data_IF_806223661067
#
_entry.id   IF_806223661067
#
_cell.length_a   1.000
_cell.length_b   1.000
_cell.length_c   1.000
_cell.angle_alpha   90.00
_cell.angle_beta   90.00
_cell.angle_gamma   90.00
#
_symmetry.space_group_name_H-M   'P 1'
#
loop_
_entity.id
_entity.type
_entity.pdbx_description
1 polymer ?
#
# COMPACT_ATOMS: atom_id res chain seq x y z
N UNK A 1 21.67 -3.76 -17.82
CA UNK A 1 20.62 -4.37 -18.30
C UNK A 1 19.65 -3.68 -17.26
N UNK A 2 20.11 -3.18 -16.49
CA UNK A 2 18.99 -2.86 -15.00
C UNK A 2 17.99 -1.87 -15.11
N UNK A 3 18.27 -0.81 -16.06
CA UNK A 3 17.69 0.07 -16.20
C UNK A 3 16.23 -0.20 -17.02
N UNK A 4 15.57 -1.14 -17.80
CA UNK A 4 14.72 -1.27 -18.34
C UNK A 4 13.73 -1.76 -17.54
N UNK A 5 14.62 -2.58 -16.83
CA UNK A 5 13.99 -3.54 -15.79
C UNK A 5 12.89 -2.19 -14.46
N UNK A 6 14.20 -1.66 -13.89
CA UNK A 6 13.48 -0.77 -13.11
C UNK A 6 12.96 0.63 -14.12
N UNK A 7 12.66 1.03 -14.95
CA UNK A 7 11.82 1.82 -15.41
C UNK A 7 10.61 0.68 -15.91
N UNK A 8 10.30 -0.36 -15.99
CA UNK A 8 9.02 -1.19 -16.46
C UNK A 8 8.29 -1.10 -14.78
N UNK A 9 9.16 -1.40 -13.62
CA UNK A 9 8.49 -1.37 -12.22
C UNK A 9 8.28 -0.08 -11.71
N UNK A 10 8.64 1.22 -12.34
CA UNK A 10 8.05 2.14 -11.95
C UNK A 10 6.71 2.58 -12.85
N UNK A 11 6.81 2.21 -14.12
CA UNK A 11 5.31 2.33 -14.64
C UNK A 11 4.24 1.43 -14.51
N UNK A 12 4.42 -0.05 -13.98
CA UNK A 12 3.32 -0.89 -13.25
C UNK A 12 3.39 -0.68 -11.87
N UNK A 13 4.08 0.17 -10.98
CA UNK A 13 3.73 0.77 -9.77
C UNK A 13 2.87 2.24 -9.68
N UNK A 14 2.65 3.10 -11.57
CA UNK A 14 1.95 4.19 -11.55
C UNK A 14 0.77 3.87 -11.49
N UNK A 15 0.74 2.78 -12.60
CA UNK A 15 -0.40 2.40 -13.07
C UNK A 15 -1.82 2.08 -11.58
N UNK A 16 -0.70 1.06 -11.00
CA UNK A 16 -1.25 0.51 -9.86
C UNK A 16 -1.70 1.94 -8.82
N UNK A 17 -0.61 2.78 -8.59
CA UNK A 17 -1.46 4.12 -8.07
C UNK A 17 -2.53 4.50 -8.81
N UNK A 18 -2.22 4.63 -9.63
CA UNK A 18 -3.69 5.34 -10.58
C UNK A 18 -4.78 4.86 -10.16
N UNK A 19 -4.83 3.26 -10.15
CA UNK A 19 -5.76 2.65 -10.16
C UNK A 19 -6.56 2.59 -8.45
N UNK A 20 -5.71 2.47 -7.51
CA UNK A 20 -5.75 2.57 -6.00
C UNK A 20 -6.48 4.38 -5.95
N UNK A 21 -5.99 5.51 -6.73
CA UNK A 21 -6.42 6.74 -6.42
C UNK A 21 -8.15 6.51 -7.05
N UNK A 22 -8.63 5.87 -7.95
CA UNK A 22 -9.80 5.81 -8.68
C UNK A 22 -10.88 5.00 -7.86
N UNK A 23 -10.25 4.17 -7.25
CA UNK A 23 -10.81 3.24 -6.42
C UNK A 23 -10.84 3.91 -4.85
N UNK A 24 -10.54 5.03 -4.32
CA UNK A 24 -10.64 5.49 -2.96
C UNK A 24 -10.23 5.02 -1.88
N UNK A 25 -9.39 3.75 -2.47
CA UNK A 25 -8.01 2.64 -1.04
C UNK A 25 -7.69 4.10 -0.64
N UNK A 26 -7.37 5.12 -0.59
CA UNK A 26 -6.73 5.71 0.24
C UNK A 26 -4.87 5.67 0.94
N UNK A 27 -4.35 5.04 -0.27
CA UNK A 27 -2.67 4.34 -0.45
C UNK A 27 -2.15 5.56 -0.66
N UNK A 28 -1.28 6.01 -0.28
CA UNK A 28 -0.15 6.47 -1.10
C UNK A 28 1.03 5.92 -1.27
N UNK A 29 1.73 6.50 -3.19
CA UNK A 29 2.40 5.75 -3.72
C UNK A 29 3.55 4.62 -2.46
N UNK A 30 3.85 4.95 -1.08
CA UNK A 30 5.44 4.55 -0.76
C UNK A 30 4.40 3.28 -0.08
N UNK A 31 3.09 3.38 0.97
CA UNK A 31 2.87 2.17 1.19
C UNK A 31 2.04 1.27 -0.02
N UNK A 32 1.66 1.67 -0.76
CA UNK A 32 1.21 0.75 -1.82
C UNK A 32 2.45 -0.02 -2.62
N UNK A 33 3.55 0.78 -2.59
CA UNK A 33 4.84 -0.27 -3.58
C UNK A 33 5.31 -1.23 -1.74
N UNK A 34 4.97 -1.45 -0.76
CA UNK A 34 5.54 -1.85 0.22
C UNK A 34 4.56 -3.04 0.41
N UNK A 35 2.67 -2.87 0.08
CA UNK A 35 2.12 -3.78 -0.34
C UNK A 35 2.41 -4.69 -1.60
N UNK A 36 2.85 -3.82 -2.65
CA UNK A 36 3.12 -4.65 -3.74
C UNK A 36 4.32 -5.99 -3.72
N UNK A 37 5.24 -5.26 -2.86
CA UNK A 37 6.40 -6.18 -2.89
C UNK A 37 5.95 -7.55 -1.39
N UNK A 38 5.39 -7.45 -0.43
CA UNK A 38 4.72 -8.11 0.00
C UNK A 38 3.61 -9.25 -0.54
N UNK A 39 3.05 -8.84 -1.08
CA UNK A 39 2.05 -9.54 -2.28
C UNK A 39 3.40 -10.72 -3.37
N UNK A 40 4.27 -9.94 -3.60
CA UNK A 40 5.54 -10.51 -4.30
C UNK A 40 5.79 -11.31 -3.95
N UNK A 41 6.39 -11.58 -1.96
CA UNK A 41 6.37 -12.49 -1.74
C UNK A 41 5.53 -13.86 -1.23
N UNK A 42 4.41 -13.66 -1.95
CA UNK A 42 3.30 -14.93 -1.70
C UNK A 42 2.77 -14.51 -0.56
N UNK A 43 2.72 -13.02 -0.02
CA UNK A 43 1.31 -12.95 1.03
C UNK A 43 0.11 -12.71 0.90
N UNK A 44 -0.87 -13.38 1.18
CA UNK A 44 -2.17 -13.42 1.22
C UNK A 44 -2.65 -11.63 0.84
N UNK A 45 -3.27 -11.03 -0.23
CA UNK A 45 -3.77 -10.04 -0.69
C UNK A 45 -4.83 -9.27 0.45
N UNK A 46 -5.83 -10.43 0.59
CA UNK A 46 -7.31 -10.50 1.67
C UNK A 46 -6.80 -10.17 3.02
N UNK A 47 -5.96 -11.05 3.51
CA UNK A 47 -5.15 -11.02 4.58
C UNK A 47 -4.71 -9.82 5.23
N UNK A 48 -3.68 -9.36 3.88
CA UNK A 48 -3.02 -8.10 3.88
C UNK A 48 -3.51 -6.86 4.26
N UNK A 49 -4.94 -6.94 3.50
CA UNK A 49 -5.92 -6.07 3.57
C UNK A 49 -6.31 -5.75 4.84
N UNK A 50 -6.74 -7.11 5.94
CA UNK A 50 -7.09 -7.02 7.24
C UNK A 50 -6.31 -6.54 7.71
N UNK A 51 -4.91 -6.35 7.82
CA UNK A 51 -4.07 -6.19 8.74
C UNK A 51 -3.97 -4.62 8.57
N UNK A 52 -3.79 -4.12 7.49
CA UNK A 52 -4.01 -2.94 7.27
C UNK A 52 -4.80 -1.64 7.65
N UNK A 53 -6.24 -2.50 7.66
CA UNK A 53 -7.22 -1.64 7.90
C UNK A 53 -7.25 -2.12 9.70
N UNK A 54 -6.93 -2.90 10.66
CA UNK A 54 -6.94 -2.73 11.59
C UNK A 54 -5.33 -1.82 12.08
N UNK A 55 -4.66 -1.63 11.91
CA UNK A 55 -3.57 -0.94 11.42
C UNK A 55 -3.47 0.43 11.96
N UNK A 56 -4.51 0.64 11.02
CA UNK A 56 -5.45 2.16 10.23
C UNK A 56 -5.98 2.80 11.83
N UNK A 57 -6.84 1.39 12.38
CA UNK A 57 -7.95 1.70 13.27
C UNK A 57 -7.11 1.78 14.76
N UNK A 58 -6.08 1.44 14.65
CA UNK A 58 -5.65 1.50 16.24
C UNK A 58 -4.77 2.39 16.04
N UNK A 59 -4.18 2.93 14.94
CA UNK A 59 -3.50 4.39 14.95
C UNK A 59 -4.29 5.75 14.97
N UNK A 60 -5.61 5.31 14.76
CA UNK A 60 -6.56 6.54 14.70
C UNK A 60 -7.04 6.38 16.45
N UNK A 61 -7.28 5.65 16.75
CA UNK A 61 -7.34 5.32 18.37
C UNK A 61 -6.34 6.05 19.52
N UNK A 62 -4.81 5.41 19.22
CA UNK A 62 -4.05 6.15 19.62
C UNK A 62 -3.84 7.50 19.63
N UNK A 63 -4.40 8.20 18.54
CA UNK A 63 -4.14 9.38 17.98
C UNK A 63 -5.59 10.25 18.98
N UNK A 64 -6.27 9.77 19.17
CA UNK A 64 -7.76 10.30 19.67
C UNK A 64 -7.20 10.30 21.41
N UNK A 65 -6.46 9.02 21.88
CA UNK A 65 -6.06 9.06 23.05
C UNK A 65 -4.90 10.18 23.93
N UNK A 66 -3.91 10.43 23.08
CA UNK A 66 -2.85 11.79 23.12
C UNK A 66 -3.45 12.89 22.55
N UNK A 67 -5.13 13.03 22.22
CA UNK A 67 -5.50 14.39 22.46
C UNK A 67 -6.56 14.97 23.79
N UNK A 68 -6.22 13.75 24.80
CA UNK A 68 -7.23 14.47 25.99
C UNK A 68 -6.08 14.00 27.25
#
# INVERSE_FOLDING_TARGET
MDGVAMQRARESLDIVHMMSNLLGSGLDRQTLAILVALCEHGVNPEALAAVVKELRREAAAVSEKASH
#
